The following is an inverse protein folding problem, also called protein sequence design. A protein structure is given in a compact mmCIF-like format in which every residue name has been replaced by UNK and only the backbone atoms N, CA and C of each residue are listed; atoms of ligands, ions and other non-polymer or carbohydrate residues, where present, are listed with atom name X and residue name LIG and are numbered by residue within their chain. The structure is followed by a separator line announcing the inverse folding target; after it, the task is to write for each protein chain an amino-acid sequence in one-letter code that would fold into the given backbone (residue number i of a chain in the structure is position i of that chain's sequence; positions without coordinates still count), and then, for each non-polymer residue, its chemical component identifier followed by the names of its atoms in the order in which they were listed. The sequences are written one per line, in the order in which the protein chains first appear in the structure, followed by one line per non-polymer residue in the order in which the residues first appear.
data_IF_230258016098
#
_entry.id   IF_230258016098
#
_cell.length_a   1.000
_cell.length_b   1.000
_cell.length_c   1.000
_cell.angle_alpha   90.00
_cell.angle_beta   90.00
_cell.angle_gamma   90.00
#
_symmetry.space_group_name_H-M   'P 1'
#
loop_
_entity.id
_entity.type
_entity.pdbx_description
1 polymer ?
#
# COMPACT_ATOMS: atom_id res chain seq x y z
N UNK A 1 13.35 -21.21 23.05
CA UNK A 1 12.09 -20.52 22.18
C UNK A 1 12.54 -19.42 20.90
N UNK A 2 12.96 -20.45 19.55
CA UNK A 2 13.01 -19.11 18.55
C UNK A 2 12.20 -18.33 18.07
N UNK A 3 12.22 -16.71 18.11
CA UNK A 3 11.27 -15.84 17.27
C UNK A 3 10.84 -16.39 16.16
N UNK A 4 9.66 -17.28 15.35
CA UNK A 4 9.63 -16.83 14.25
C UNK A 4 9.40 -14.92 14.04
N UNK A 5 10.15 -14.82 13.53
CA UNK A 5 9.91 -13.85 13.06
C UNK A 5 10.16 -13.95 11.52
N UNK A 6 8.87 -14.46 10.43
CA UNK A 6 8.60 -14.10 9.70
C UNK A 6 9.66 -12.77 9.13
N UNK A 7 10.73 -12.34 8.39
CA UNK A 7 11.08 -11.27 8.44
C UNK A 7 10.77 -11.42 6.48
N UNK A 8 9.57 -10.23 6.41
CA UNK A 8 9.34 -9.98 5.03
C UNK A 8 11.08 -9.28 4.50
N UNK A 9 11.17 -9.29 3.04
CA UNK A 9 12.18 -9.06 2.37
C UNK A 9 11.84 -8.18 1.06
N UNK A 10 12.46 -7.04 1.06
CA UNK A 10 12.23 -6.59 -0.07
C UNK A 10 11.88 -7.24 -1.49
N UNK A 11 10.79 -7.00 -2.05
CA UNK A 11 10.51 -8.26 -3.38
C UNK A 11 9.35 -9.66 -2.56
N UNK A 12 9.22 -9.41 -1.60
CA UNK A 12 8.22 -10.35 -0.81
C UNK A 12 6.85 -10.04 -1.57
N UNK A 13 5.73 -10.84 -1.59
CA UNK A 13 4.09 -10.73 -2.02
C UNK A 13 3.55 -11.08 -0.36
N UNK A 14 3.03 -10.21 -0.37
CA UNK A 14 1.88 -10.38 0.90
C UNK A 14 0.77 -10.13 1.12
N UNK A 15 -0.29 -10.71 1.55
CA UNK A 15 -1.59 -10.71 1.25
C UNK A 15 -2.55 -9.61 2.75
N UNK A 16 -2.66 -8.68 2.01
CA UNK A 16 -3.63 -7.57 3.17
C UNK A 16 -5.40 -7.64 2.73
N UNK A 17 -6.03 -7.94 3.65
CA UNK A 17 -7.50 -7.75 3.39
C UNK A 17 -8.15 -8.49 2.07
N UNK A 18 -7.19 -9.02 1.54
CA UNK A 18 -7.63 -10.14 0.35
C UNK A 18 -7.18 -9.56 -1.17
N UNK A 19 -6.18 -8.57 -0.85
CA UNK A 19 -4.90 -7.29 -1.45
C UNK A 19 -3.86 -8.18 -1.50
N UNK A 20 -3.03 -8.87 -2.72
CA UNK A 20 -1.83 -8.84 -2.59
C UNK A 20 -0.94 -7.87 -2.65
N UNK A 21 0.12 -7.37 -1.93
CA UNK A 21 1.02 -6.37 -2.43
C UNK A 21 2.68 -6.86 -2.20
N UNK A 22 3.56 -6.12 -3.09
CA UNK A 22 4.76 -6.14 -3.35
C UNK A 22 5.28 -5.46 -1.71
N UNK A 23 6.23 -5.84 -1.00
CA UNK A 23 7.04 -5.55 -0.13
C UNK A 23 8.22 -4.81 -0.82
N UNK A 24 7.75 -3.06 -0.88
CA UNK A 24 9.38 -2.35 -1.32
C UNK A 24 10.26 -2.24 -0.33
N UNK A 25 9.98 -1.70 0.84
CA UNK A 25 11.24 -1.54 1.98
C UNK A 25 10.37 -1.99 2.93
N UNK A 26 11.59 -2.09 4.35
CA UNK A 26 11.74 -3.03 5.44
C UNK A 26 12.34 -1.68 6.46
N UNK A 27 11.54 -0.96 7.10
CA UNK A 27 11.99 -0.32 8.05
C UNK A 27 12.09 -0.78 9.57
N UNK A 28 13.21 -1.41 9.60
CA UNK A 28 13.58 -2.27 11.41
C UNK A 28 13.41 -1.03 11.89
N UNK A 29 12.66 -1.40 13.10
CA UNK A 29 12.64 -0.34 14.20
C UNK A 29 12.62 -1.09 15.61
N UNK A 30 14.33 -1.81 15.82
CA UNK A 30 14.45 -2.28 16.85
C UNK A 30 13.51 -2.85 17.87
N UNK A 31 13.25 -1.99 18.84
CA UNK A 31 12.36 -2.42 20.06
C UNK A 31 10.45 -2.36 19.31
N UNK A 32 10.46 -1.54 18.52
CA UNK A 32 8.91 -1.28 17.52
C UNK A 32 9.09 -3.01 16.51
N UNK A 33 7.55 -3.14 16.34
CA UNK A 33 7.09 -4.00 14.89
C UNK A 33 8.03 -3.41 13.56
N UNK A 34 8.81 -3.88 12.70
CA UNK A 34 9.31 -3.62 11.63
C UNK A 34 8.30 -2.84 10.51
N UNK A 35 8.63 -1.99 10.43
CA UNK A 35 7.21 -1.23 8.93
C UNK A 35 7.70 -1.79 7.86
N UNK A 36 6.58 -2.28 7.48
CA UNK A 36 6.71 -2.65 5.60
C UNK A 36 6.01 -1.36 4.63
N UNK A 37 6.75 -1.51 3.83
CA UNK A 37 6.29 -0.17 2.72
C UNK A 37 5.87 -1.28 1.71
N UNK A 38 5.03 -1.03 1.25
CA UNK A 38 4.06 -2.26 0.42
C UNK A 38 3.20 -1.34 -0.68
N UNK A 39 3.38 -1.83 -2.27
CA UNK A 39 2.85 -1.53 -2.89
C UNK A 39 1.62 -2.94 -3.61
N UNK A 40 0.16 -1.87 -3.33
CA UNK A 40 -0.55 -3.34 -4.68
C UNK A 40 0.10 -3.96 -5.58
N UNK A 41 -0.07 -5.03 -5.91
CA UNK A 41 0.91 -6.07 -6.77
C UNK A 41 -0.03 -5.18 -8.14
N UNK A 42 -1.41 -5.62 -8.30
CA UNK A 42 -2.41 -5.06 -9.10
C UNK A 42 -2.94 -3.86 -9.00
N UNK A 43 -3.50 -3.24 -10.04
CA UNK A 43 -4.86 -2.34 -9.72
C UNK A 43 -5.70 -2.64 -9.47
N UNK A 44 -6.25 -1.66 -8.04
CA UNK A 44 -7.56 -2.13 -7.26
C UNK A 44 -8.55 -1.62 -7.69
N UNK A 45 -8.70 -0.93 -8.76
CA UNK A 45 -9.70 -0.02 -9.70
C UNK A 45 -9.33 0.88 -10.70
N UNK A 46 -9.89 1.07 -11.50
CA UNK A 46 -10.18 2.72 -12.67
C UNK A 46 -10.31 4.36 -11.53
N UNK A 47 -9.74 5.01 -11.92
CA UNK A 47 -9.97 6.11 -11.58
C UNK A 47 -9.48 7.25 -12.80
N UNK A 48 -10.17 8.51 -12.93
CA UNK A 48 -9.97 9.90 -13.26
C UNK A 48 -8.79 10.52 -12.38
N UNK A 49 -7.42 10.87 -12.80
CA UNK A 49 -6.73 11.95 -11.85
C UNK A 49 -7.81 13.18 -11.18
N UNK A 50 -8.49 13.44 -12.17
CA UNK A 50 -9.69 14.53 -11.41
C UNK A 50 -9.43 16.21 -12.70
N UNK A 51 -9.81 16.97 -12.16
CA UNK A 51 -9.48 17.99 -12.63
C UNK A 51 -8.33 18.94 -12.56
N UNK A 52 -7.34 18.17 -12.41
CA UNK A 52 -5.86 18.93 -12.03
C UNK A 52 -5.10 18.15 -11.55
N UNK A 53 -3.78 17.61 -11.93
CA UNK A 53 -2.80 16.88 -11.64
C UNK A 53 -2.32 17.31 -10.12
N UNK A 54 -3.41 18.24 -9.54
CA UNK A 54 -2.69 17.83 -7.80
C UNK A 54 -3.17 16.71 -6.98
N UNK A 55 -2.88 15.91 -6.38
CA UNK A 55 -2.88 15.02 -6.12
C UNK A 55 -4.26 15.19 -4.75
N UNK A 56 -3.58 16.10 -4.13
CA UNK A 56 -4.18 16.42 -2.68
C UNK A 56 -5.62 16.60 -2.81
N UNK A 57 -6.27 17.18 -3.86
CA UNK A 57 -7.93 17.73 -4.40
C UNK A 57 -8.12 16.30 -5.20
N UNK A 58 -7.43 15.65 -5.71
CA UNK A 58 -7.89 15.12 -6.55
C UNK A 58 -8.87 13.37 -6.64
N UNK A 59 -9.52 13.64 -7.97
CA UNK A 59 -10.46 12.43 -7.48
C UNK A 59 -9.56 11.17 -7.26
N UNK A 60 -8.48 10.95 -7.47
CA UNK A 60 -7.77 9.75 -7.65
C UNK A 60 -7.50 9.27 -5.99
N UNK A 61 -7.68 10.68 -5.28
CA UNK A 61 -7.36 10.42 -3.65
C UNK A 61 -8.53 10.46 -3.01
N UNK A 62 -9.59 10.57 -3.86
CA UNK A 62 -11.19 9.73 -3.47
C UNK A 62 -11.52 9.22 -3.75
N UNK A 63 -10.61 8.25 -4.44
CA UNK A 63 -10.81 6.77 -4.91
C UNK A 63 -9.94 5.36 -4.39
N UNK A 64 -8.73 6.04 -3.88
CA UNK A 64 -7.79 6.14 -2.63
C UNK A 64 -8.48 5.74 -1.51
N UNK A 65 -9.24 6.59 -1.09
CA UNK A 65 -9.53 6.71 0.31
C UNK A 65 -10.90 5.83 0.87
N UNK A 66 -11.39 5.93 -0.67
CA UNK A 66 -12.28 5.01 -1.01
C UNK A 66 -12.30 3.39 -0.67
N UNK A 67 -11.15 3.34 -1.38
CA UNK A 67 -10.71 1.78 -1.44
C UNK A 67 -10.19 1.23 -0.37
N UNK A 68 -9.35 2.06 0.49
CA UNK A 68 -9.06 2.30 1.92
C UNK A 68 -9.94 1.41 2.63
N UNK A 69 -10.98 2.93 2.84
CA UNK A 69 -12.67 2.30 3.74
C UNK A 69 -12.73 1.02 3.82
N UNK A 70 -12.72 0.21 2.04
CA UNK A 70 -13.16 -1.11 1.73
C UNK A 70 -12.35 -2.02 2.41
N UNK A 71 -10.84 -1.75 2.52
CA UNK A 71 -10.35 -2.53 2.98
C UNK A 71 -10.35 -2.77 4.75
N UNK A 72 -11.36 -1.60 4.77
CA UNK A 72 -11.34 -1.43 7.09
C UNK A 72 -12.45 -2.29 6.72
N UNK A 73 -13.58 -2.36 6.00
CA UNK A 73 -14.52 -3.43 5.93
C UNK A 73 -14.23 -4.79 5.71
N UNK A 74 -13.22 -4.98 5.37
CA UNK A 74 -12.84 -6.36 4.67
C UNK A 74 -12.02 -7.00 6.02
N UNK A 75 -11.57 -6.47 7.13
CA UNK A 75 -11.21 -6.63 8.25
C UNK A 75 -9.21 -6.29 8.55
N UNK A 76 -9.23 -4.69 7.74
CA UNK A 76 -8.18 -4.33 7.97
C UNK A 76 -8.45 -3.18 9.20
N UNK A 77 -7.57 -3.02 10.23
CA UNK A 77 -7.48 -2.18 11.09
C UNK A 77 -7.02 -0.95 10.44
N UNK A 78 -7.44 0.68 10.09
CA UNK A 78 -6.96 1.52 9.57
C UNK A 78 -6.24 2.37 10.22
N UNK A 79 -6.79 2.52 11.43
CA UNK A 79 -5.78 3.07 12.14
C UNK A 79 -4.80 2.60 12.97
N UNK A 80 -4.51 1.16 12.24
CA UNK A 80 -2.97 0.86 12.81
C UNK A 80 -1.96 0.88 11.94
N UNK A 81 -2.44 1.83 10.40
CA UNK A 81 -1.59 1.60 8.95
C UNK A 81 -0.86 2.94 9.45
N UNK A 82 0.26 3.24 9.07
CA UNK A 82 0.90 3.94 9.45
C UNK A 82 1.03 5.18 8.65
N UNK A 83 1.32 6.54 8.80
CA UNK A 83 0.81 7.49 7.87
C UNK A 83 2.17 7.76 6.94
N UNK A 84 2.22 7.77 6.07
CA UNK A 84 3.21 8.38 5.08
C UNK A 84 3.28 9.76 4.36
N UNK A 85 4.29 10.54 4.65
CA UNK A 85 4.21 11.87 3.94
C UNK A 85 4.85 11.30 2.40
N UNK A 86 4.15 12.42 1.58
CA UNK A 86 4.78 12.30 -0.05
C UNK A 86 4.61 13.43 -0.39
N UNK A 87 5.65 13.49 -1.15
CA UNK A 87 6.10 14.78 -1.46
C UNK A 87 5.22 15.01 -3.11
N UNK A 88 4.43 16.31 -3.19
CA UNK A 88 4.22 16.50 -4.55
C UNK A 88 4.39 16.95 -5.05
N UNK A 89 5.77 17.68 -5.04
CA UNK A 89 6.40 17.81 -6.51
C UNK A 89 6.81 16.90 -7.74
N UNK A 90 5.82 18.18 -8.29
CA UNK A 90 5.75 17.77 -10.14
C UNK A 90 7.04 17.54 -11.22
N UNK A 91 6.91 16.43 -12.10
CA UNK A 91 8.17 16.21 -12.91
C UNK A 91 9.04 17.54 -13.06
N UNK A 92 8.58 18.53 -13.21
CA UNK A 92 8.85 20.00 -13.57
C UNK A 92 10.14 20.50 -12.65
N UNK A 93 10.29 20.14 -11.41
CA UNK A 93 10.42 20.48 -10.23
C UNK A 93 9.69 21.12 -9.32
N UNK A 94 8.15 21.55 -9.46
CA UNK A 94 7.78 22.65 -8.73
C UNK A 94 7.24 22.08 -7.49
N UNK A 95 7.52 22.25 -6.70
CA UNK A 95 7.17 21.73 -5.13
C UNK A 95 5.91 22.38 -4.90
N UNK A 96 4.81 22.84 -5.70
CA UNK A 96 3.75 24.52 -5.56
C UNK A 96 2.67 23.61 -4.77
N UNK A 97 2.62 21.81 -5.13
CA UNK A 97 1.50 21.20 -4.13
C UNK A 97 2.08 21.21 -2.55
N UNK A 98 3.05 21.50 -2.35
CA UNK A 98 4.07 20.41 -0.97
C UNK A 98 3.64 19.54 -0.77
N UNK A 99 3.40 18.87 0.06
CA UNK A 99 3.80 17.64 1.01
C UNK A 99 2.33 17.27 1.63
N UNK A 100 1.88 15.59 1.57
CA UNK A 100 0.59 15.14 2.04
C UNK A 100 0.77 14.36 2.73
N UNK A 101 0.22 14.07 4.26
CA UNK A 101 0.30 12.61 4.94
C UNK A 101 -1.29 11.88 5.03
N UNK A 102 -0.53 10.81 4.19
CA UNK A 102 -1.99 9.90 3.68
C UNK A 102 -1.79 8.49 3.87
N UNK A 103 -2.45 8.04 4.58
CA UNK A 103 -2.40 6.35 4.66
C UNK A 103 -1.76 4.89 3.67
N UNK A 104 -2.84 5.57 2.62
CA UNK A 104 -2.81 4.83 1.35
C UNK A 104 -2.19 6.01 0.06
N UNK A 105 -1.13 5.87 -0.74
CA UNK A 105 -1.55 6.98 -1.68
C UNK A 105 -0.79 6.04 -2.92
N UNK A 106 -1.05 6.28 -4.85
CA UNK A 106 0.01 5.56 -5.33
C UNK A 106 1.65 6.53 -5.10
N UNK A 107 2.32 5.67 -5.67
CA UNK A 107 3.82 5.75 -5.96
C UNK A 107 3.58 7.45 -6.39
N UNK A 108 5.18 8.05 -5.70
CA UNK A 108 5.09 9.39 -6.22
C UNK A 108 6.23 8.83 -7.45
N UNK A 109 6.84 9.83 -8.24
CA UNK A 109 8.00 9.58 -9.25
C UNK A 109 9.34 9.02 -8.04
N UNK A 110 9.64 9.93 -7.30
CA UNK A 110 11.02 9.43 -6.30
C UNK A 110 10.93 7.78 -5.98
N UNK A 111 9.99 7.84 -5.76
CA UNK A 111 9.80 6.33 -4.79
C UNK A 111 9.62 5.34 -5.93
N UNK A 112 9.08 5.38 -6.87
CA UNK A 112 9.19 4.41 -7.85
C UNK A 112 10.06 4.38 -8.82
N UNK A 113 11.44 5.39 -8.92
CA UNK A 113 12.83 5.21 -9.26
C UNK A 113 13.46 4.72 -7.95
N UNK A 114 13.33 4.90 -6.96
CA UNK A 114 13.99 4.40 -5.81
C UNK A 114 14.26 2.93 -5.73
N UNK A 115 12.38 2.69 -5.74
CA UNK A 115 12.60 0.81 -6.01
C UNK A 115 12.08 0.47 -6.87
N UNK A 116 12.16 1.22 -8.53
CA UNK A 116 12.28 0.59 -9.62
C UNK A 116 12.98 -0.86 -9.63
N UNK A 117 13.53 -1.68 -9.01
CA UNK A 117 14.18 -2.72 -9.32
C UNK A 117 13.43 -3.69 -8.77
N UNK A 118 12.59 -3.39 -7.63
CA UNK A 118 11.81 -4.56 -6.81
C UNK A 118 10.15 -4.22 -7.62
N UNK A 119 10.07 -3.39 -7.81
CA UNK A 119 8.70 -3.03 -8.19
C UNK A 119 8.52 -3.91 -9.52
N UNK A 120 6.76 -4.78 -9.27
CA UNK A 120 6.85 -6.01 -10.75
C UNK A 120 5.39 -4.72 -11.88
N UNK A 121 5.95 -4.84 -12.76
CA UNK A 121 5.05 -4.75 -13.93
C UNK A 121 3.34 -4.87 -13.49
N UNK A 122 2.63 -4.10 -13.76
CA UNK A 122 1.49 -4.27 -13.63
C UNK A 122 0.08 -4.58 -14.50
N UNK A 123 -0.65 -5.47 -14.77
CA UNK A 123 -0.95 -5.41 -15.93
C UNK A 123 -2.19 -4.24 -16.69
N UNK A 124 -2.50 -3.57 -15.89
CA UNK A 124 -2.52 -2.20 -16.43
C UNK A 124 -2.14 -0.75 -16.40
N UNK A 125 -1.83 0.02 -16.54
CA UNK A 125 -1.51 1.49 -16.66
C UNK A 125 -1.95 2.04 -15.59
N UNK A 126 -1.13 2.37 -14.58
CA UNK A 126 -1.62 3.22 -13.35
C UNK A 126 -1.01 4.73 -13.26
N UNK A 127 -2.11 4.93 -12.28
CA UNK A 127 -1.50 6.26 -11.81
C UNK A 127 -0.12 6.83 -10.79
N UNK A 128 0.69 7.65 -10.86
CA UNK A 128 1.41 8.28 -10.52
C UNK A 128 0.82 9.08 -9.17
N UNK A 129 1.38 9.71 -7.84
CA UNK A 129 0.48 10.58 -7.17
C UNK A 129 1.22 12.09 -7.76
N UNK A 130 2.30 11.67 -8.70
CA UNK A 130 3.08 13.00 -9.40
C UNK A 130 2.40 13.93 -10.17
N UNK A 131 2.00 15.07 -10.47
CA UNK A 131 1.60 15.86 -11.57
C UNK A 131 2.77 16.05 -12.36
N UNK A 132 2.56 16.60 -13.63
CA UNK A 132 3.76 16.43 -14.78
C UNK A 132 4.37 17.96 -14.81
N UNK A 133 3.18 18.41 -14.39
CA UNK A 133 3.95 20.19 -14.52
C UNK A 133 3.07 20.96 -13.45
N UNK A 134 3.58 22.26 -12.99
CA UNK A 134 3.25 23.12 -11.85
C UNK A 134 1.44 23.60 -12.61
N UNK A 135 0.61 24.16 -12.27
CA UNK A 135 -0.49 24.78 -12.53
C UNK A 135 -0.47 25.72 -13.19
N UNK A 136 0.40 26.56 -13.47
CA UNK A 136 0.88 27.80 -14.44
C UNK A 136 1.23 27.18 -15.42
N UNK A 137 1.54 25.96 -16.04
CA UNK A 137 1.89 25.75 -17.05
C UNK A 137 0.61 25.28 -17.89
N UNK A 138 0.98 25.21 -19.42
CA UNK A 138 0.03 25.06 -20.22
C UNK A 138 -0.44 23.40 -20.18
N UNK A 139 0.18 22.75 -19.55
CA UNK A 139 0.59 21.05 -19.24
C UNK A 139 0.05 20.58 -17.76
N UNK A 140 -0.29 21.59 -17.18
CA UNK A 140 -0.91 21.29 -15.52
C UNK A 140 -2.04 20.43 -15.63
N UNK A 141 -2.82 20.16 -16.53
CA UNK A 141 -3.91 18.96 -16.80
C UNK A 141 -2.76 17.75 -17.20
N UNK A 142 -2.12 17.23 -17.07
CA UNK A 142 -0.85 16.38 -17.02
C UNK A 142 -0.87 15.90 -15.90
N UNK A 143 -0.77 14.26 -15.96
CA UNK A 143 -0.26 14.00 -15.03
C UNK A 143 0.45 12.67 -15.08
N UNK A 144 1.51 12.20 -14.36
CA UNK A 144 2.42 11.00 -14.55
C UNK A 144 1.56 9.48 -14.53
N UNK A 145 2.05 8.75 -15.09
CA UNK A 145 1.33 7.31 -15.17
C UNK A 145 2.38 6.11 -15.88
N UNK A 146 2.64 4.87 -15.13
CA UNK A 146 3.73 3.66 -15.49
C UNK A 146 2.13 2.49 -16.08
N UNK A 147 2.84 2.64 -17.44
CA UNK A 147 2.56 1.72 -18.53
C UNK A 147 3.10 0.33 -18.25
N UNK A 148 2.13 -0.79 -18.36
CA UNK A 148 2.11 -2.09 -18.27
C UNK A 148 3.28 -3.00 -18.07
N UNK A 149 4.40 -2.01 -19.27
CA UNK A 149 5.94 -2.77 -19.23
C UNK A 149 7.11 -1.58 -18.62
N UNK A 150 6.41 -0.82 -17.55
CA UNK A 150 7.30 -0.36 -16.60
C UNK A 150 7.32 0.91 -17.04
N UNK A 151 7.37 1.60 -18.31
CA UNK A 151 7.68 3.10 -18.49
C UNK A 151 6.43 4.24 -18.36
N UNK A 152 7.25 4.81 -18.36
CA UNK A 152 6.59 6.24 -17.36
C UNK A 152 6.01 7.18 -19.09
N UNK A 153 5.09 7.82 -18.26
CA UNK A 153 4.34 8.95 -19.26
C UNK A 153 3.63 9.75 -19.03
N UNK A 154 2.92 11.09 -19.59
CA UNK A 154 2.16 11.63 -19.19
C UNK A 154 1.09 11.32 -19.76
N UNK A 155 -0.24 11.72 -19.14
CA UNK A 155 -1.77 11.14 -19.58
C UNK A 155 -2.51 12.75 -19.21
N UNK A 156 -3.28 13.30 -19.63
CA UNK A 156 -4.46 14.05 -19.18
C UNK A 156 -5.41 13.84 -18.05
N UNK A 157 -5.76 14.35 -16.77
CA UNK A 157 -5.83 14.00 -15.60
C UNK A 157 -7.55 13.74 -15.57
N UNK A 158 -8.09 14.22 -16.68
CA UNK A 158 -9.74 13.30 -17.32
C UNK A 158 -9.49 11.67 -17.60
N UNK A 159 -8.74 11.49 -18.06
CA UNK A 159 -8.82 9.80 -18.60
C UNK A 159 -8.51 9.18 -17.21
N UNK A 160 -9.02 7.71 -17.83
CA UNK A 160 -9.40 7.01 -16.10
C UNK A 160 -8.23 6.16 -16.66
N UNK A 161 -7.35 5.89 -15.61
CA UNK A 161 -6.14 5.27 -15.35
C UNK A 161 -6.16 4.38 -14.19
N UNK A 162 -5.50 3.05 -13.89
CA UNK A 162 -5.61 2.29 -12.94
C UNK A 162 -5.25 2.62 -11.72
N UNK A 163 -5.83 2.50 -10.58
CA UNK A 163 -5.09 2.52 -8.84
C UNK A 163 -3.79 1.83 -8.32
N UNK A 164 -3.00 1.90 -8.56
CA UNK A 164 -1.94 1.13 -7.49
C UNK A 164 -1.35 1.84 -6.36
N UNK A 165 -2.46 1.62 -5.07
CA UNK A 165 -1.90 2.16 -3.89
C UNK A 165 -0.93 1.53 -3.13
N UNK A 166 0.08 2.83 -3.00
CA UNK A 166 1.08 2.13 -1.72
C UNK A 166 0.73 2.66 -0.76
N UNK A 167 0.98 1.80 0.94
CA UNK A 167 0.76 2.17 2.31
C UNK A 167 1.90 1.69 2.90
N UNK A 168 1.88 2.06 4.53
CA UNK A 168 2.63 1.65 5.01
C UNK A 168 2.38 0.56 6.37
N UNK A 169 2.75 -0.26 6.02
CA UNK A 169 1.85 -1.36 7.78
C UNK A 169 2.96 -2.19 8.59
N UNK A 170 3.05 -1.87 9.93
CA UNK A 170 3.48 -3.45 10.91
C UNK A 170 3.27 -4.27 10.44
N UNK A 171 4.49 -4.98 10.18
CA UNK A 171 4.97 -6.43 10.05
C UNK A 171 3.71 -7.56 10.85
N UNK A 172 3.68 -6.87 11.76
CA UNK A 172 2.59 -7.52 12.97
C UNK A 172 1.06 -7.98 12.43
N UNK A 173 0.46 -7.06 11.00
CA UNK A 173 -0.22 -6.89 10.89
C UNK A 173 -0.71 -8.41 9.26
N UNK A 174 1.03 -9.16 9.52
CA UNK A 174 0.96 -10.56 8.71
C UNK A 174 1.39 -11.10 9.19
N UNK A 175 2.11 -11.49 10.87
CA UNK A 175 2.17 -12.39 11.56
C UNK A 175 0.65 -13.31 11.78
N UNK A 176 -0.22 -12.63 11.76
CA UNK A 176 -1.58 -13.36 11.89
C UNK A 176 -2.34 -14.14 10.11
N UNK A 177 -1.47 -14.49 9.74
CA UNK A 177 -1.77 -14.53 8.11
C UNK A 177 -0.83 -16.57 8.10
N UNK A 178 -1.66 -17.31 8.54
CA UNK A 178 -1.00 -18.52 7.93
C UNK A 178 0.28 -19.36 8.41
N UNK A 179 0.94 -18.73 9.26
CA UNK A 179 2.10 -19.14 10.23
C UNK A 179 1.72 -19.30 12.13
N UNK A 180 0.20 -19.51 12.59
CA UNK A 180 0.26 -19.36 14.05
C UNK A 180 -1.00 -20.16 14.68
N UNK A 181 -1.30 -21.01 13.53
CA UNK A 181 -2.15 -22.22 13.95
C UNK A 181 -2.04 -23.95 13.34
N UNK A 182 -0.55 -23.85 13.54
CA UNK A 182 -0.40 -25.32 12.97
C UNK A 182 -0.73 -26.42 14.17
N UNK A 183 -1.63 -26.74 14.20
CA UNK A 183 -2.14 -27.81 15.24
C UNK A 183 -1.47 -29.04 15.18
N UNK A 184 -0.37 -28.82 14.38
CA UNK A 184 0.39 -30.02 14.52
C UNK A 184 1.24 -29.99 15.32
N UNK A 185 1.91 -28.62 15.78
CA UNK A 185 2.57 -27.98 16.83
C UNK A 185 2.40 -28.19 18.12
N UNK A 186 0.99 -27.96 18.25
CA UNK A 186 0.44 -27.90 19.79
C UNK A 186 0.27 -29.39 20.36
N UNK A 187 0.80 -29.07 21.35
CA UNK A 187 0.72 -30.82 21.90
C UNK A 187 -1.16 -31.04 21.96
N UNK A 188 -1.15 -32.26 21.71
CA UNK A 188 -2.74 -32.74 22.29
C UNK A 188 -3.27 -32.66 23.46
N UNK A 189 -2.64 -32.84 24.42
CA UNK A 189 -2.79 -32.15 25.74
C UNK A 189 -3.85 -30.98 26.26
N UNK A 190 -2.33 -30.29 25.64
CA UNK A 190 -2.72 -28.46 25.71
C UNK A 190 -4.33 -28.08 25.21
N UNK A 191 -4.62 -29.05 23.81
CA UNK A 191 -5.75 -28.53 23.25
C UNK A 191 -6.95 -29.66 24.00
N UNK A 192 -6.40 -30.08 24.80
CA UNK A 192 -7.63 -31.19 25.67
C UNK A 192 -7.82 -30.23 26.94
N UNK A 193 -6.73 -30.04 27.70
CA UNK A 193 -6.64 -28.82 28.82
C UNK A 193 -8.21 -27.50 28.49
N UNK A 194 -7.76 -27.26 26.85
CA UNK A 194 -8.35 -25.99 27.17
C UNK A 194 -10.12 -26.52 26.33
N UNK A 195 -10.08 -27.33 25.89
CA UNK A 195 -11.45 -28.39 25.71
C UNK A 195 -12.51 -27.92 27.23
N UNK A 196 -11.42 -28.63 27.75
CA UNK A 196 -12.09 -29.12 29.10
C UNK A 196 -11.66 -27.82 30.50
N UNK A 197 -11.04 -27.10 30.08
CA UNK A 197 -11.29 -25.08 30.79
C UNK A 197 -12.67 -24.90 30.11
N UNK A 198 -13.16 -24.82 28.88
CA UNK A 198 -14.27 -24.21 28.58
C UNK A 198 -15.53 -25.27 28.87
N UNK A 199 -15.47 -26.01 28.67
CA UNK A 199 -16.63 -27.23 29.44
C UNK A 199 -16.86 -26.75 30.79
N UNK A 200 -16.01 -26.85 31.99
CA UNK A 200 -16.12 -26.33 32.87
C UNK A 200 -16.60 -24.92 33.19
N UNK A 201 -16.40 -24.04 32.39
CA UNK A 201 -16.79 -22.44 32.52
C UNK A 201 -17.65 -22.69 32.15
N UNK A 202 -18.92 -23.54 31.43
CA UNK A 202 -19.78 -23.24 31.08
C UNK A 202 -20.78 -24.51 31.79
N UNK A 203 -20.43 -24.70 32.89
CA UNK A 203 -21.16 -25.38 34.11
C UNK A 203 -21.73 -24.78 35.37
#
# INVERSE_FOLDING_TARGET
MKKCAVLHEPGDIVTLAGTRFVVLDVERRGSLPDSLFLLALESVGASEFGSSNNYAESDLKKAVDKWLEDMGKRGLDNAKLIPREIDLTTLDGSGCYGKLSVKAAPLTLDEAREYADIIPNAERWCWLATGWSGPSKSDGDLALYVYSNGDWFDGYCSNSYGIRPALKAPSILFEDSEAGLDLSKIPTDDLLQEIHRRLAEKA
#
